data_IF_360543548828
#
_entry.id   IF_360543548828
#
_cell.length_a   1.000
_cell.length_b   1.000
_cell.length_c   1.000
_cell.angle_alpha   90.00
_cell.angle_beta   90.00
_cell.angle_gamma   90.00
#
_symmetry.space_group_name_H-M   'P 1'
#
loop_
_entity.id
_entity.type
_entity.pdbx_description
1 polymer ?
#
# COMPACT_ATOMS: atom_id res chain seq x y z
N UNK A 1 -3.68 -6.26 -23.03
CA UNK A 1 -3.37 -6.00 -21.42
C UNK A 1 -3.06 -4.54 -21.29
N UNK A 2 -4.04 -3.24 -21.27
CA UNK A 2 -3.62 -1.68 -21.27
C UNK A 2 -1.90 -1.13 -20.34
N UNK A 3 -2.09 -2.39 -19.49
CA UNK A 3 -0.98 -2.12 -18.70
C UNK A 3 0.69 -2.29 -19.50
N UNK A 4 0.58 -3.36 -20.57
CA UNK A 4 1.49 -3.69 -21.09
C UNK A 4 2.26 -2.92 -22.13
N UNK A 5 1.38 -1.68 -22.78
CA UNK A 5 1.09 -0.79 -23.97
C UNK A 5 1.74 -0.03 -22.99
N UNK A 6 1.62 0.89 -21.48
CA UNK A 6 1.96 1.86 -21.08
C UNK A 6 3.54 1.37 -20.54
N UNK A 7 4.34 0.41 -20.39
CA UNK A 7 5.12 0.02 -19.50
C UNK A 7 5.99 0.51 -20.79
N UNK A 8 5.60 -0.48 -22.00
CA UNK A 8 6.91 -0.36 -23.21
C UNK A 8 6.77 1.17 -23.91
N UNK A 9 5.58 1.54 -23.82
CA UNK A 9 6.05 3.74 -23.92
C UNK A 9 6.56 4.22 -22.85
N UNK A 10 6.37 3.69 -22.24
CA UNK A 10 7.76 3.82 -20.79
C UNK A 10 9.06 3.56 -21.07
N UNK A 11 9.25 2.93 -21.81
CA UNK A 11 10.63 1.68 -21.82
C UNK A 11 11.12 0.94 -20.94
N UNK A 12 9.84 1.16 -20.21
CA UNK A 12 9.81 -0.75 -18.91
C UNK A 12 9.63 -1.92 -19.74
N UNK A 13 10.03 -3.16 -18.91
CA UNK A 13 9.64 -4.41 -18.77
C UNK A 13 8.40 -4.61 -17.80
N UNK A 14 7.58 -5.63 -18.42
CA UNK A 14 6.40 -6.21 -17.30
C UNK A 14 6.12 -7.36 -17.63
N UNK A 15 5.83 -8.36 -16.80
CA UNK A 15 5.71 -9.59 -16.92
C UNK A 15 4.85 -10.44 -15.88
N UNK A 16 4.49 -11.74 -15.82
CA UNK A 16 4.02 -12.57 -14.81
C UNK A 16 4.66 -13.93 -14.42
N UNK A 17 4.39 -14.36 -13.49
CA UNK A 17 5.40 -15.39 -12.77
C UNK A 17 3.46 -16.00 -11.72
N UNK A 18 3.42 -17.26 -12.58
CA UNK A 18 2.35 -17.93 -11.95
C UNK A 18 2.64 -19.60 -11.53
N UNK A 19 2.05 -20.01 -10.71
CA UNK A 19 2.42 -21.38 -10.43
C UNK A 19 0.81 -21.62 -10.55
N UNK A 20 0.45 -22.48 -10.51
CA UNK A 20 -1.44 -23.50 -10.71
C UNK A 20 -1.44 -23.42 -9.50
N UNK A 21 -2.52 -22.88 -8.60
CA UNK A 21 -3.05 -23.89 -7.03
C UNK A 21 -2.07 -22.20 -5.95
N UNK A 22 -1.24 -21.71 -6.40
CA UNK A 22 -0.31 -20.68 -5.93
C UNK A 22 -1.09 -19.03 -5.94
N UNK A 23 -1.37 -19.27 -7.09
CA UNK A 23 -1.72 -17.51 -7.33
C UNK A 23 -0.50 -16.86 -8.65
N UNK A 24 -0.98 -15.16 -8.75
CA UNK A 24 0.19 -15.07 -9.84
C UNK A 24 0.77 -13.19 -9.22
N UNK A 25 1.95 -13.44 -9.65
CA UNK A 25 2.55 -12.31 -9.25
C UNK A 25 2.79 -11.85 -10.66
N UNK A 26 1.90 -10.59 -10.71
CA UNK A 26 2.37 -9.43 -11.83
C UNK A 26 3.33 -8.52 -11.47
N UNK A 27 4.48 -8.08 -12.55
CA UNK A 27 5.25 -7.13 -11.96
C UNK A 27 6.12 -6.37 -13.21
N UNK A 28 6.18 -5.19 -13.08
CA UNK A 28 6.79 -4.45 -14.19
C UNK A 28 8.14 -3.78 -13.76
N UNK A 29 9.00 -2.96 -14.58
CA UNK A 29 10.20 -2.16 -14.06
C UNK A 29 10.33 -1.03 -15.13
N UNK A 30 10.47 0.26 -14.27
CA UNK A 30 10.94 1.07 -15.17
C UNK A 30 12.14 1.89 -14.45
N UNK A 31 12.52 2.57 -15.99
CA UNK A 31 13.58 3.62 -14.84
C UNK A 31 13.36 5.18 -15.47
N UNK A 32 13.75 5.71 -14.32
CA UNK A 32 13.26 6.96 -13.87
C UNK A 32 14.28 8.09 -13.67
N UNK A 33 14.50 9.06 -13.97
CA UNK A 33 15.38 10.09 -13.88
C UNK A 33 14.79 10.42 -12.44
N UNK A 34 16.23 10.52 -11.33
CA UNK A 34 16.44 11.01 -10.67
C UNK A 34 15.81 12.80 -10.41
N UNK A 35 14.82 13.75 -9.60
CA UNK A 35 14.29 14.42 -9.64
C UNK A 35 15.44 15.19 -8.98
N UNK A 36 16.39 16.29 -9.50
CA UNK A 36 17.36 16.99 -8.62
C UNK A 36 16.46 18.00 -7.47
N UNK A 37 15.20 18.22 -7.68
CA UNK A 37 14.27 19.03 -6.96
C UNK A 37 13.92 18.20 -5.97
N UNK A 38 13.75 18.15 -4.58
CA UNK A 38 12.50 17.65 -4.29
C UNK A 38 11.37 17.95 -4.63
N UNK A 39 10.27 17.59 -4.63
CA UNK A 39 8.76 17.97 -4.85
C UNK A 39 8.61 18.39 -3.38
N UNK A 40 9.11 19.76 -3.11
CA UNK A 40 8.77 20.41 -1.59
C UNK A 40 8.05 21.76 -2.10
N UNK A 41 6.75 21.61 -2.32
CA UNK A 41 5.82 22.22 -2.27
C UNK A 41 4.23 20.93 -1.54
N UNK A 42 4.96 20.13 -0.71
CA UNK A 42 4.07 19.39 0.71
C UNK A 42 3.70 20.46 0.95
N UNK A 43 2.39 20.83 1.45
CA UNK A 43 1.93 21.47 2.54
C UNK A 43 2.85 20.99 3.64
N UNK A 44 3.10 21.58 4.57
CA UNK A 44 3.87 21.06 6.13
C UNK A 44 2.60 20.26 6.69
N UNK A 45 1.89 19.19 6.09
CA UNK A 45 1.63 17.95 6.31
C UNK A 45 2.77 17.10 7.18
N UNK A 46 3.49 17.13 8.00
CA UNK A 46 3.99 16.53 9.07
C UNK A 46 2.88 16.10 9.75
N UNK A 47 2.21 14.47 9.41
CA UNK A 47 0.95 14.17 9.63
C UNK A 47 0.85 14.48 11.09
N UNK A 48 -0.32 15.50 11.95
CA UNK A 48 -0.07 15.91 13.33
C UNK A 48 0.37 14.31 14.07
N UNK A 49 1.33 14.63 14.98
CA UNK A 49 1.53 13.38 15.56
C UNK A 49 0.43 12.12 16.15
N UNK A 50 0.40 11.43 14.99
CA UNK A 50 -0.43 10.46 15.39
C UNK A 50 -0.28 9.40 15.99
N UNK A 51 1.05 9.54 16.72
CA UNK A 51 1.51 7.78 17.77
C UNK A 51 0.84 8.13 19.10
N UNK A 52 -0.28 9.30 19.47
CA UNK A 52 -1.12 8.73 20.20
C UNK A 52 -2.17 8.80 20.14
N UNK A 53 -2.78 8.30 18.94
CA UNK A 53 -3.83 8.03 18.31
C UNK A 53 -3.81 5.89 18.51
N UNK A 54 -5.18 5.41 19.03
CA UNK A 54 -5.38 4.01 18.83
C UNK A 54 -6.35 4.23 17.75
N UNK A 55 -6.27 2.97 16.36
CA UNK A 55 -7.53 3.06 15.45
C UNK A 55 -7.23 1.78 15.34
N UNK A 56 -8.43 1.28 15.27
CA UNK A 56 -9.41 -0.49 14.80
C UNK A 56 -9.51 -0.51 13.58
N UNK A 57 -8.73 -1.24 12.80
CA UNK A 57 -8.93 -1.78 11.07
C UNK A 57 -10.33 -2.63 11.55
N UNK A 58 -11.28 -2.21 10.76
CA UNK A 58 -12.39 -3.27 10.22
C UNK A 58 -12.70 -3.69 9.15
N UNK A 59 -12.28 -4.86 8.37
CA UNK A 59 -12.48 -5.11 7.14
C UNK A 59 -12.21 -6.51 7.03
N UNK A 60 -13.08 -7.32 6.00
CA UNK A 60 -13.22 -8.67 5.65
C UNK A 60 -11.91 -8.99 4.79
N UNK A 61 -11.30 -8.08 4.10
CA UNK A 61 -10.49 -8.41 3.41
C UNK A 61 -8.69 -9.01 4.08
N UNK A 62 -8.39 -9.78 4.21
CA UNK A 62 -6.74 -9.68 4.59
C UNK A 62 -5.76 -8.55 4.42
N UNK A 63 -6.02 -8.78 2.81
CA UNK A 63 -4.84 -7.94 2.03
C UNK A 63 -4.97 -6.57 2.02
N UNK A 64 -6.47 -6.13 2.22
CA UNK A 64 -6.85 -4.40 2.66
C UNK A 64 -6.30 -4.11 4.08
N UNK A 65 -6.50 -5.12 4.83
CA UNK A 65 -6.16 -4.76 6.47
C UNK A 65 -4.48 -5.09 6.62
N UNK A 66 -4.12 -5.55 5.38
CA UNK A 66 -2.71 -5.49 5.73
C UNK A 66 -1.78 -3.92 5.16
N UNK A 67 -2.27 -3.52 4.15
CA UNK A 67 -2.03 -2.47 3.37
C UNK A 67 -1.95 -1.28 4.45
N UNK A 68 -3.20 -1.27 4.81
CA UNK A 68 -3.45 0.09 5.82
C UNK A 68 -3.32 -0.56 6.81
N UNK A 69 -2.22 -1.80 7.85
CA UNK A 69 -1.78 -1.57 8.68
C UNK A 69 -0.17 -0.98 8.57
N UNK A 70 0.40 -1.18 7.41
CA UNK A 70 1.77 -1.36 6.95
C UNK A 70 1.65 0.75 6.75
N UNK A 71 1.19 1.18 6.13
CA UNK A 71 0.90 2.50 5.71
C UNK A 71 0.99 3.52 7.28
N UNK A 72 -0.32 2.74 7.69
CA UNK A 72 -0.48 3.59 9.16
C UNK A 72 0.85 3.52 10.34
N UNK A 73 1.18 2.27 10.06
CA UNK A 73 2.16 1.97 11.14
C UNK A 73 3.30 2.76 10.87
N UNK A 74 3.93 2.73 9.93
CA UNK A 74 4.62 3.71 8.76
C UNK A 74 4.35 5.56 9.75
N UNK A 75 3.31 5.98 10.12
CA UNK A 75 2.88 7.22 10.78
C UNK A 75 2.89 7.08 12.17
N UNK A 76 3.03 5.43 12.52
CA UNK A 76 3.71 5.79 14.20
C UNK A 76 2.16 5.34 14.57
N UNK A 77 1.44 5.07 14.60
CA UNK A 77 -0.09 4.56 15.10
C UNK A 77 -0.34 3.49 15.69
N UNK A 78 -0.90 3.30 16.62
CA UNK A 78 -1.06 1.87 17.30
C UNK A 78 -2.52 1.06 16.44
N UNK A 79 -2.21 0.15 15.96
CA UNK A 79 -3.70 -0.26 15.33
C UNK A 79 -3.61 -1.30 16.00
N UNK A 80 -5.25 -2.08 15.85
CA UNK A 80 -5.52 -2.96 16.60
C UNK A 80 -6.20 -3.46 15.25
N UNK A 81 -6.59 -4.78 14.84
CA UNK A 81 -7.09 -5.49 13.81
C UNK A 81 -8.41 -6.67 13.68
N UNK A 82 -9.65 -6.40 13.04
CA UNK A 82 -10.64 -7.32 13.10
C UNK A 82 -11.27 -7.07 11.56
N UNK A 83 -11.42 -8.75 10.94
CA UNK A 83 -12.03 -9.05 9.84
C UNK A 83 -13.21 -9.05 10.01
N UNK A 84 -14.58 -8.39 11.10
CA UNK A 84 -15.57 -7.89 10.82
C UNK A 84 -15.99 -7.40 12.65
N UNK A 85 -17.11 -7.06 12.10
CA UNK A 85 -17.79 -6.23 13.47
C UNK A 85 -18.05 -6.53 14.59
N UNK A 86 -17.93 -8.32 14.74
CA UNK A 86 -18.29 -9.20 15.77
C UNK A 86 -16.60 -8.90 16.77
N UNK A 87 -15.84 -8.89 15.88
CA UNK A 87 -14.05 -9.50 16.64
C UNK A 87 -13.84 -8.08 16.42
N UNK A 88 -14.40 -6.88 15.90
CA UNK A 88 -14.14 -5.47 16.09
C UNK A 88 -14.37 -5.13 17.99
N UNK A 89 -14.99 -5.49 18.58
CA UNK A 89 -16.48 -4.84 19.57
C UNK A 89 -16.44 -6.21 20.70
N UNK A 90 -15.59 -7.13 20.37
CA UNK A 90 -15.11 -8.28 21.60
C UNK A 90 -14.85 -7.04 22.71
N UNK A 91 -15.13 -7.84 23.80
CA UNK A 91 -14.32 -7.03 25.24
C UNK A 91 -12.46 -7.74 25.25
#
# INVERSE_FOLDING_TARGET
MISKQLVELMGGEIGVESTEGEGSRFWFTLTFENSPQPVVELFPIAPPNLSKLRLLIVDDNATNRKVLCYQLSAWGIQIDEADGAKSAIAP
#
